data_IF_475215565128
#
_entry.id   IF_475215565128
#
_cell.length_a   1.000
_cell.length_b   1.000
_cell.length_c   1.000
_cell.angle_alpha   90.00
_cell.angle_beta   90.00
_cell.angle_gamma   90.00
#
_symmetry.space_group_name_H-M   'P 1'
#
loop_
_entity.id
_entity.type
_entity.pdbx_description
1 polymer ?
#
# COMPACT_ATOMS: atom_id res chain seq x y z
N UNK A 1 -9.96 10.65 -4.68
CA UNK A 1 -8.96 9.55 -4.55
C UNK A 1 -8.83 8.16 -5.10
N UNK A 2 -9.85 7.91 -5.34
CA UNK A 2 -9.98 6.73 -6.20
C UNK A 2 -9.20 6.49 -6.86
N UNK A 3 -9.41 7.34 -7.94
CA UNK A 3 -8.73 7.42 -9.34
C UNK A 3 -6.97 7.17 -8.89
N UNK A 4 -6.78 7.73 -7.86
CA UNK A 4 -5.48 8.03 -7.47
C UNK A 4 -4.62 6.34 -7.22
N UNK A 5 -5.24 5.68 -6.53
CA UNK A 5 -5.67 4.27 -6.17
C UNK A 5 -5.16 3.28 -7.71
N UNK A 6 -6.35 3.75 -8.31
CA UNK A 6 -6.60 2.80 -9.12
C UNK A 6 -5.45 2.95 -10.72
N UNK A 7 -4.67 4.15 -10.67
CA UNK A 7 -3.58 4.70 -11.16
C UNK A 7 -2.54 3.72 -10.77
N UNK A 8 -2.51 4.10 -9.91
CA UNK A 8 -1.06 3.19 -8.52
C UNK A 8 -1.09 2.05 -8.71
N UNK A 9 -2.56 1.16 -8.74
CA UNK A 9 -2.64 -0.39 -9.14
C UNK A 9 -2.14 -0.85 -10.68
N UNK A 10 -3.05 0.22 -11.45
CA UNK A 10 -2.15 -0.08 -13.08
C UNK A 10 -0.74 0.06 -13.13
N UNK A 11 -0.35 0.67 -12.33
CA UNK A 11 1.36 1.48 -12.59
C UNK A 11 2.15 -0.11 -12.38
N UNK A 12 1.71 -0.81 -11.10
CA UNK A 12 2.42 -1.97 -10.32
C UNK A 12 1.73 -3.33 -11.49
N UNK A 13 0.65 -3.43 -11.90
CA UNK A 13 0.17 -4.45 -12.53
C UNK A 13 0.88 -4.18 -14.13
N UNK A 14 1.08 -2.80 -14.83
CA UNK A 14 1.84 -3.27 -15.75
C UNK A 14 3.24 -3.37 -15.91
N UNK A 15 4.08 -2.98 -14.86
CA UNK A 15 5.33 -2.61 -14.21
C UNK A 15 5.88 -1.44 -14.26
N UNK A 16 4.73 -0.17 -14.66
CA UNK A 16 5.31 1.13 -15.00
C UNK A 16 5.13 1.65 -14.10
N UNK A 17 6.27 1.81 -13.18
CA UNK A 17 7.18 2.46 -12.09
C UNK A 17 7.60 3.76 -12.17
N UNK A 18 7.73 4.04 -13.43
CA UNK A 18 8.01 5.30 -13.37
C UNK A 18 7.69 6.65 -12.37
N UNK A 19 6.55 6.59 -12.41
CA UNK A 19 5.47 7.46 -11.73
C UNK A 19 4.31 7.28 -10.71
N UNK A 20 4.67 5.61 -10.32
CA UNK A 20 3.95 4.98 -8.91
C UNK A 20 4.50 6.03 -7.79
N UNK A 21 5.63 6.08 -7.60
CA UNK A 21 5.69 6.91 -6.33
C UNK A 21 5.42 8.50 -6.08
N UNK A 22 5.42 8.91 -7.22
CA UNK A 22 4.57 10.40 -7.43
C UNK A 22 3.14 10.31 -6.94
N UNK A 23 2.06 9.30 -7.98
CA UNK A 23 0.69 8.52 -7.55
C UNK A 23 0.28 8.78 -5.99
N UNK A 24 1.65 7.61 -5.38
CA UNK A 24 1.43 7.25 -4.22
C UNK A 24 1.87 8.23 -2.80
N UNK A 25 2.53 9.53 -3.52
CA UNK A 25 2.80 10.62 -2.36
C UNK A 25 1.75 11.62 -2.35
N UNK A 26 0.42 11.59 -4.03
CA UNK A 26 -0.44 12.63 -4.10
C UNK A 26 -1.30 12.08 -3.02
N UNK A 27 -1.83 10.79 -3.14
CA UNK A 27 -2.96 9.73 -2.65
C UNK A 27 -2.70 9.91 -0.90
N UNK A 28 -1.11 10.04 -0.48
CA UNK A 28 -1.14 10.58 0.96
C UNK A 28 -1.03 11.98 1.01
N UNK A 29 -0.68 12.28 0.62
CA UNK A 29 -1.45 14.22 0.12
C UNK A 29 -2.60 14.04 0.63
N UNK A 30 -3.80 13.57 0.30
CA UNK A 30 -5.35 13.90 0.21
C UNK A 30 -5.40 13.21 0.84
N UNK A 31 -5.14 12.04 1.34
CA UNK A 31 -5.53 10.92 2.85
C UNK A 31 -5.59 12.39 3.79
N UNK A 32 -4.23 12.94 4.23
CA UNK A 32 -3.62 14.20 5.24
C UNK A 32 -4.76 15.05 4.90
N UNK A 33 -4.73 15.87 4.03
CA UNK A 33 -5.65 16.78 3.71
C UNK A 33 -7.15 16.28 4.09
N UNK A 34 -7.80 15.31 3.81
CA UNK A 34 -9.31 15.20 3.60
C UNK A 34 -9.22 14.42 4.92
N UNK A 35 -8.53 13.70 5.76
CA UNK A 35 -8.69 12.87 7.30
C UNK A 35 -9.44 11.49 6.45
N UNK A 36 -8.97 11.23 5.03
CA UNK A 36 -9.75 9.64 4.36
C UNK A 36 -8.86 8.58 5.45
N UNK A 37 -8.58 8.92 6.55
CA UNK A 37 -7.36 7.58 7.11
C UNK A 37 -7.43 6.05 6.64
N UNK A 38 -8.91 5.77 6.14
CA UNK A 38 -9.52 4.57 6.15
C UNK A 38 -8.42 3.93 5.40
N UNK A 39 -8.02 4.94 4.09
CA UNK A 39 -7.07 4.18 2.85
C UNK A 39 -5.93 4.38 3.00
N UNK A 40 -5.43 4.60 4.12
CA UNK A 40 -4.02 4.41 4.80
C UNK A 40 -3.25 2.84 4.80
N UNK A 41 -4.07 2.11 5.36
CA UNK A 41 -3.56 0.66 4.93
C UNK A 41 -3.44 -0.24 3.51
N UNK A 42 -4.28 0.64 2.57
CA UNK A 42 -4.15 -0.16 0.61
C UNK A 42 -3.12 0.64 0.44
N UNK A 43 -2.89 2.14 0.59
CA UNK A 43 -1.25 2.59 0.13
C UNK A 43 -0.49 1.84 0.10
N UNK A 44 -0.13 1.57 2.18
CA UNK A 44 1.34 0.82 2.36
C UNK A 44 1.14 -0.41 2.06
N UNK A 45 0.00 -1.21 1.42
CA UNK A 45 0.00 -2.45 1.02
C UNK A 45 0.77 -2.16 -0.72
N UNK A 46 0.09 -1.66 -1.71
CA UNK A 46 0.53 -1.05 -2.85
C UNK A 46 1.76 -0.38 -2.79
N UNK A 47 2.45 0.48 -1.69
CA UNK A 47 4.14 0.46 -1.61
C UNK A 47 5.07 -0.96 -1.56
N UNK A 48 4.36 -1.84 -0.55
CA UNK A 48 5.33 -3.23 -0.30
C UNK A 48 5.25 -3.68 -1.92
N UNK A 49 4.08 -4.15 -2.36
CA UNK A 49 4.07 -4.61 -3.82
C UNK A 49 4.93 -3.83 -5.08
N UNK A 50 4.84 -2.71 -4.70
CA UNK A 50 6.61 -1.57 -5.35
C UNK A 50 7.46 -2.11 -4.89
N UNK A 51 7.81 -2.53 -4.09
CA UNK A 51 9.10 -2.75 -3.11
C UNK A 51 9.63 -4.27 -3.96
N UNK A 52 9.06 -5.22 -3.96
CA UNK A 52 8.66 -6.39 -3.96
C UNK A 52 8.70 -6.74 -5.52
N UNK A 53 8.07 -6.16 -6.33
CA UNK A 53 8.27 -6.51 -7.56
C UNK A 53 9.45 -5.27 -8.19
N UNK A 54 9.61 -4.19 -7.98
CA UNK A 54 10.49 -3.31 -8.77
C UNK A 54 11.59 -3.43 -8.23
N UNK A 55 11.70 -3.18 -6.96
CA UNK A 55 13.56 -2.85 -6.28
C UNK A 55 13.59 -4.32 -5.66
N UNK A 56 12.80 -5.27 -5.49
CA UNK A 56 13.18 -6.87 -5.34
C UNK A 56 13.67 -6.39 -3.91
N UNK A 57 13.17 -5.87 -3.21
CA UNK A 57 13.57 -5.04 -1.59
C UNK A 57 12.13 -5.89 -0.74
N UNK A 58 12.84 -7.02 -0.60
CA UNK A 58 12.07 -7.96 0.86
C UNK A 58 11.80 -7.54 2.06
N UNK A 59 13.06 -6.79 2.48
CA UNK A 59 12.72 -6.02 3.82
C UNK A 59 11.95 -5.07 3.59
N UNK A 60 11.83 -3.84 3.20
CA UNK A 60 11.12 -2.98 2.68
C UNK A 60 9.86 -3.32 2.45
N UNK A 61 9.67 -4.20 1.48
CA UNK A 61 8.13 -4.54 1.47
C UNK A 61 7.40 -5.06 2.69
N UNK A 62 8.33 -5.84 3.62
CA UNK A 62 7.47 -6.38 4.79
C UNK A 62 7.52 -5.33 5.81
N UNK A 63 8.37 -4.14 5.72
CA UNK A 63 7.95 -3.13 6.82
C UNK A 63 6.68 -2.10 6.17
N UNK A 64 6.22 -2.13 5.08
CA UNK A 64 5.16 -1.53 4.21
C UNK A 64 3.90 -2.52 5.18
N UNK A 65 4.30 -3.50 4.68
CA UNK A 65 3.12 -4.51 5.10
C UNK A 65 3.00 -4.32 6.45
N UNK A 66 3.75 -4.01 6.92
CA UNK A 66 3.82 -3.90 8.47
C UNK A 66 2.93 -2.69 9.20
N UNK A 67 3.73 -1.42 8.46
CA UNK A 67 2.69 -0.05 8.22
C UNK A 67 1.41 -0.48 7.97
N UNK A 68 0.97 -1.31 7.08
CA UNK A 68 -1.05 -1.15 6.67
C UNK A 68 -1.30 -1.77 7.78
N UNK A 69 -0.63 -2.93 8.20
CA UNK A 69 -1.32 -3.79 9.51
C UNK A 69 -1.63 -3.18 10.95
N UNK A 70 -0.54 -2.33 10.79
CA UNK A 70 -0.89 -1.26 12.06
C UNK A 70 -1.63 -0.16 11.59
N UNK A 71 -1.85 0.32 10.73
CA UNK A 71 -3.22 1.18 10.29
C UNK A 71 -4.55 0.78 9.95
N UNK A 72 -4.93 -0.13 10.20
CA UNK A 72 -5.85 -1.38 9.78
C UNK A 72 -6.39 -2.03 11.62
N UNK A 73 -5.12 -1.75 12.40
CA UNK A 73 -5.37 -2.22 13.59
C UNK A 73 -5.69 -0.68 14.33
N UNK A 74 -5.38 0.19 13.89
CA UNK A 74 -5.46 1.79 14.68
C UNK A 74 -6.96 1.89 14.28
N UNK A 75 -7.44 1.69 12.75
CA UNK A 75 -8.69 1.72 12.45
C UNK A 75 -9.63 0.43 13.20
N UNK A 76 -9.22 -0.56 13.43
CA UNK A 76 -10.11 -1.37 14.23
C UNK A 76 -10.80 -2.08 13.18
N UNK A 77 -10.07 -2.28 11.89
CA UNK A 77 -10.79 -3.18 10.82
C UNK A 77 -9.72 -4.55 10.75
N UNK A 78 -11.11 -5.79 11.76
CA UNK A 78 -10.10 -6.75 11.75
C UNK A 78 -9.80 -7.77 10.81
N UNK A 79 -11.35 -6.99 9.43
CA UNK A 79 -10.79 -8.02 8.72
C UNK A 79 -9.96 -7.45 7.30
N UNK A 80 -9.93 -6.20 7.56
CA UNK A 80 -8.79 -5.64 6.39
C UNK A 80 -7.76 -5.99 7.00
N UNK A 81 -7.34 -6.03 8.45
CA UNK A 81 -5.81 -6.54 9.13
C UNK A 81 -5.44 -8.13 8.40
N UNK A 82 -6.39 -8.83 8.83
CA UNK A 82 -6.00 -9.98 8.58
C UNK A 82 -5.96 -10.59 7.16
N UNK A 83 -6.71 -9.93 6.31
CA UNK A 83 -6.83 -9.60 4.52
C UNK A 83 -4.92 -9.40 3.88
N UNK A 84 -4.29 -8.07 5.15
CA UNK A 84 -3.15 -8.19 4.61
C UNK A 84 -2.68 -8.57 4.95
N UNK A 85 -2.55 -9.68 6.46
CA UNK A 85 -1.75 -10.47 6.90
C UNK A 85 -1.62 -11.70 6.20
N UNK A 86 -2.65 -12.07 5.16
CA UNK A 86 -2.59 -12.98 4.62
C UNK A 86 -1.89 -12.84 3.71
N UNK A 87 -2.35 -11.65 2.84
CA UNK A 87 -1.26 -10.86 1.84
C UNK A 87 0.39 -11.02 1.92
N UNK A 88 1.09 -10.18 2.74
CA UNK A 88 2.36 -10.09 3.24
C UNK A 88 2.76 -11.88 3.29
N UNK A 89 1.94 -13.18 4.14
CA UNK A 89 1.99 -14.27 3.88
C UNK A 89 2.30 -14.92 2.32
N UNK A 90 1.06 -14.59 1.64
CA UNK A 90 1.27 -14.78 0.25
C UNK A 90 2.51 -14.52 -0.96
N UNK A 91 3.37 -13.26 0.11
CA UNK A 91 4.36 -12.79 -0.58
C UNK A 91 5.48 -13.74 -0.22
N UNK A 92 5.41 -14.39 0.61
CA UNK A 92 6.70 -14.65 1.13
C UNK A 92 7.16 -14.05 2.29
N UNK A 93 6.72 -13.06 2.86
CA UNK A 93 6.98 -11.61 4.00
C UNK A 93 6.95 -12.14 5.72
#
# INVERSE_FOLDING_TARGET
>A
FNDLMAIAALKIFHNSFSDFLTVVDKALAVIEKSQFYSYKPSVFVLKAKYELLHKENKKKAAENYDKAIMFASVLEDSVLEESIKAGKAADGL
#
